data_IF_083288714767
#
_entry.id   IF_083288714767
#
_cell.length_a   1.000
_cell.length_b   1.000
_cell.length_c   1.000
_cell.angle_alpha   90.00
_cell.angle_beta   90.00
_cell.angle_gamma   90.00
#
_symmetry.space_group_name_H-M   'P 1'
#
loop_
_entity.id
_entity.type
_entity.pdbx_description
1 polymer ?
#
# COMPACT_ATOMS: atom_id res chain seq x y z
N UNK A 1 14.55 28.90 11.25
CA UNK A 1 13.48 27.68 10.13
C UNK A 1 13.36 27.51 11.19
N UNK A 2 11.70 27.43 12.03
CA UNK A 2 10.88 26.79 12.98
C UNK A 2 10.34 25.88 12.48
N UNK A 3 10.66 24.53 12.17
CA UNK A 3 9.89 23.10 11.93
C UNK A 3 8.50 23.72 12.68
N UNK A 4 7.26 24.05 11.76
CA UNK A 4 5.70 23.82 12.58
C UNK A 4 5.28 22.15 12.74
N UNK A 5 6.40 21.98 14.17
CA UNK A 5 5.61 20.88 14.69
C UNK A 5 3.37 20.58 14.37
N UNK A 6 3.35 20.72 13.21
CA UNK A 6 1.85 20.43 13.21
C UNK A 6 1.08 19.91 14.57
N UNK A 7 0.12 21.24 15.22
CA UNK A 7 0.01 20.87 16.51
C UNK A 7 -1.07 19.22 16.60
N UNK A 8 -0.39 18.39 17.52
CA UNK A 8 -0.72 16.71 17.34
C UNK A 8 -2.46 17.08 18.25
N UNK A 9 -3.01 16.74 17.41
CA UNK A 9 -4.22 17.01 18.11
C UNK A 9 -4.41 16.03 18.90
N UNK A 10 -5.10 16.14 20.41
CA UNK A 10 -5.19 15.41 21.52
C UNK A 10 -6.19 14.34 21.35
N UNK A 11 -5.58 13.10 21.51
CA UNK A 11 -6.61 12.44 21.31
C UNK A 11 -7.43 12.19 22.21
N UNK A 12 -8.61 12.28 21.97
CA UNK A 12 -9.98 11.63 22.99
C UNK A 12 -9.62 10.37 23.66
N UNK A 13 -9.35 10.26 24.87
CA UNK A 13 -8.86 8.88 25.46
C UNK A 13 -9.97 7.97 25.60
N UNK A 14 -11.21 8.56 25.91
CA UNK A 14 -12.41 7.71 26.36
C UNK A 14 -13.04 7.03 24.65
N UNK A 15 -12.80 8.01 23.85
CA UNK A 15 -12.78 6.88 22.35
C UNK A 15 -12.43 6.19 21.78
N UNK A 16 -10.64 6.27 21.99
CA UNK A 16 -9.80 5.16 21.72
C UNK A 16 -10.22 3.82 22.87
N UNK A 17 -10.27 4.13 23.77
CA UNK A 17 -10.74 3.64 25.37
C UNK A 17 -12.20 2.53 24.69
N UNK A 18 -13.45 3.32 24.50
CA UNK A 18 -14.86 2.93 24.29
C UNK A 18 -15.14 1.51 23.99
N UNK A 19 -13.47 1.45 22.70
CA UNK A 19 -14.51 -0.28 22.18
C UNK A 19 -14.09 -1.39 22.51
N UNK A 20 -13.14 -1.11 23.22
CA UNK A 20 -11.98 -2.15 24.42
C UNK A 20 -12.84 -2.66 25.60
N UNK A 21 -13.68 -1.89 26.27
CA UNK A 21 -14.42 -2.36 27.60
C UNK A 21 -15.32 -3.64 27.44
N UNK A 22 -15.38 -4.13 26.30
CA UNK A 22 -16.11 -5.13 25.67
C UNK A 22 -15.65 -6.69 25.59
N UNK A 23 -14.47 -6.04 25.39
CA UNK A 23 -13.75 -7.77 24.87
C UNK A 23 -12.28 -8.28 26.21
N UNK A 24 -12.17 -9.14 26.30
CA UNK A 24 -11.24 -9.74 26.99
C UNK A 24 -10.01 -9.76 27.05
N UNK A 25 -8.98 -8.94 27.24
CA UNK A 25 -7.87 -8.52 26.77
C UNK A 25 -6.24 -9.27 27.10
N UNK A 26 -6.80 -9.81 28.64
CA UNK A 26 -6.16 -11.09 29.18
C UNK A 26 -5.56 -11.93 28.62
N UNK A 27 -3.74 -11.83 28.23
CA UNK A 27 -3.31 -12.66 27.75
C UNK A 27 -2.75 -12.70 26.21
N UNK A 28 -3.36 -11.56 25.87
CA UNK A 28 -3.00 -10.93 24.04
C UNK A 28 -1.37 -9.95 24.13
N UNK A 29 -1.00 -10.53 22.94
CA UNK A 29 0.14 -9.37 22.77
C UNK A 29 -0.51 -7.91 22.01
N UNK A 30 -0.10 -7.06 22.49
CA UNK A 30 -0.16 -5.75 21.89
C UNK A 30 1.17 -5.48 20.69
N UNK A 31 0.28 -5.38 19.53
CA UNK A 31 1.49 -5.20 18.11
C UNK A 31 1.35 -3.28 17.96
N UNK A 32 2.83 -2.92 17.63
CA UNK A 32 2.53 -1.52 16.79
C UNK A 32 2.86 -1.78 15.66
N UNK A 33 2.06 -1.07 14.59
CA UNK A 33 2.62 -1.30 13.10
C UNK A 33 2.73 0.57 12.86
N UNK A 34 3.69 0.85 12.24
CA UNK A 34 4.07 2.14 11.68
C UNK A 34 3.53 2.29 10.11
N UNK A 35 2.44 3.36 9.86
CA UNK A 35 2.32 3.17 8.55
C UNK A 35 3.24 4.00 7.44
N UNK A 36 4.40 4.75 8.08
CA UNK A 36 5.66 5.41 6.95
C UNK A 36 5.93 4.80 6.33
N UNK A 37 5.82 4.95 4.65
CA UNK A 37 6.66 4.38 4.33
C UNK A 37 6.05 3.01 3.42
N UNK A 38 4.86 3.17 3.77
CA UNK A 38 3.96 1.37 3.84
C UNK A 38 2.69 1.71 2.27
N UNK A 39 2.61 0.97 1.61
CA UNK A 39 2.04 0.61 1.10
C UNK A 39 0.57 -0.14 1.57
N UNK A 40 -0.64 0.73 1.53
CA UNK A 40 -1.87 0.49 2.33
C UNK A 40 -2.39 -0.79 2.30
N UNK A 41 -2.60 -1.53 0.82
CA UNK A 41 -2.98 -2.80 0.54
C UNK A 41 -2.11 -3.83 1.60
N UNK A 42 -0.89 -3.75 1.41
CA UNK A 42 0.24 -4.45 2.18
C UNK A 42 0.15 -4.59 3.67
N UNK A 43 0.25 -3.17 3.85
CA UNK A 43 -0.35 -3.07 5.21
C UNK A 43 -1.42 -4.26 5.77
N UNK A 44 -2.95 -3.25 5.10
CA UNK A 44 -3.69 -4.17 5.74
C UNK A 44 -4.00 -5.86 6.03
N UNK A 45 -3.01 -6.42 5.18
CA UNK A 45 -3.13 -7.31 5.27
C UNK A 45 -2.50 -8.22 5.48
N UNK A 46 -1.45 -7.97 6.47
CA UNK A 46 -0.36 -7.96 7.50
C UNK A 46 -1.48 -8.15 9.05
N UNK A 47 -1.95 -6.68 9.54
CA UNK A 47 -2.65 -6.25 9.94
C UNK A 47 -3.88 -7.45 10.37
N UNK A 48 -4.46 -7.83 9.09
CA UNK A 48 -5.80 -8.73 8.95
C UNK A 48 -5.42 -10.00 9.43
N UNK A 49 -4.09 -10.42 9.24
CA UNK A 49 -3.49 -11.84 9.53
C UNK A 49 -3.58 -11.85 11.36
N UNK A 50 -2.93 -10.66 11.77
CA UNK A 50 -2.25 -10.51 13.31
C UNK A 50 -3.49 -10.29 14.21
N UNK A 51 -4.81 -9.29 13.74
CA UNK A 51 -5.78 -9.60 14.18
C UNK A 51 -6.76 -10.74 13.67
N UNK A 52 -6.35 -12.10 13.23
CA UNK A 52 -7.07 -13.30 13.18
C UNK A 52 -6.28 -13.91 14.18
N UNK A 53 -4.80 -13.66 14.29
CA UNK A 53 -4.56 -14.69 15.05
C UNK A 53 -3.77 -15.51 14.74
N UNK A 54 -3.72 -15.82 13.22
CA UNK A 54 -3.02 -16.68 12.27
C UNK A 54 -1.55 -16.74 11.97
N UNK A 55 -0.70 -15.88 12.87
CA UNK A 55 0.87 -15.75 12.76
C UNK A 55 1.28 -16.75 14.31
N UNK A 56 -0.05 -16.92 14.94
CA UNK A 56 0.07 -18.20 15.99
C UNK A 56 0.18 -19.37 15.61
N UNK A 57 1.01 -20.25 16.25
CA UNK A 57 0.63 -22.03 16.09
C UNK A 57 -0.94 -22.40 16.87
N UNK A 58 -1.38 -21.48 18.04
CA UNK A 58 -2.44 -22.05 18.24
C UNK A 58 -3.85 -21.38 17.83
N UNK A 59 -3.60 -21.21 16.44
CA UNK A 59 -4.69 -20.52 15.82
C UNK A 59 -5.79 -21.50 15.92
N UNK A 60 -7.02 -21.32 16.42
CA UNK A 60 -8.27 -21.97 16.33
C UNK A 60 -9.06 -20.98 15.46
N UNK A 61 -9.68 -21.62 14.07
CA UNK A 61 -10.55 -21.12 12.83
C UNK A 61 -12.20 -20.44 13.73
N UNK A 62 -12.33 -21.05 15.17
CA UNK A 62 -14.26 -20.61 15.73
C UNK A 62 -13.61 -20.12 16.65
N UNK A 63 -12.40 -19.64 17.27
CA UNK A 63 -11.90 -18.45 18.71
C UNK A 63 -11.29 -17.49 18.09
N UNK A 64 -11.24 -16.46 19.56
CA UNK A 64 -10.91 -15.30 18.84
C UNK A 64 -9.32 -14.92 19.52
N UNK A 65 -8.22 -15.80 19.29
CA UNK A 65 -7.05 -15.46 20.01
C UNK A 65 -6.21 -14.69 18.81
N UNK A 66 -6.44 -13.71 18.12
CA UNK A 66 -6.02 -12.71 17.74
C UNK A 66 -5.30 -11.63 18.48
N UNK A 67 -4.12 -11.09 18.30
CA UNK A 67 -3.56 -9.80 18.59
C UNK A 67 -4.36 -8.32 18.62
N UNK A 68 -3.62 -7.34 19.84
CA UNK A 68 -4.29 -5.90 19.55
C UNK A 68 -3.44 -5.44 18.10
N UNK A 69 -3.79 -4.73 17.94
CA UNK A 69 -3.11 -3.82 16.68
C UNK A 69 -3.12 -2.44 16.79
N UNK A 70 -2.22 -1.42 17.16
CA UNK A 70 -1.88 -0.50 17.27
C UNK A 70 -1.72 0.14 15.90
N UNK A 71 -1.82 1.06 15.12
CA UNK A 71 -1.39 1.22 13.75
C UNK A 71 -1.18 3.16 14.12
N UNK A 72 -0.08 3.66 13.70
CA UNK A 72 0.11 5.05 13.81
C UNK A 72 0.96 5.56 12.28
N UNK A 73 0.68 6.53 12.50
CA UNK A 73 1.31 7.33 11.19
C UNK A 73 0.39 7.37 10.42
N UNK A 74 -1.31 6.93 10.67
CA UNK A 74 -1.98 6.84 9.43
C UNK A 74 -1.86 7.95 8.31
N UNK A 75 -1.77 9.24 8.27
CA UNK A 75 -1.36 10.45 7.70
C UNK A 75 -0.35 10.22 6.21
N UNK A 76 0.55 9.11 6.87
CA UNK A 76 1.66 8.56 5.95
C UNK A 76 1.71 8.01 5.38
N UNK A 77 0.75 7.34 4.85
CA UNK A 77 -0.09 5.95 4.25
C UNK A 77 0.37 6.39 2.79
N UNK A 78 1.04 5.39 2.08
CA UNK A 78 1.48 5.14 0.93
C UNK A 78 0.32 4.67 -0.14
N UNK A 79 -0.14 5.00 -1.07
CA UNK A 79 -1.07 4.19 -2.49
C UNK A 79 -0.24 4.58 -3.90
N UNK A 80 -0.06 3.62 -4.78
CA UNK A 80 0.48 3.03 -5.44
C UNK A 80 -0.14 3.88 -6.54
N UNK A 81 0.89 4.56 -7.38
CA UNK A 81 -0.33 5.25 -9.16
C UNK A 81 -0.89 6.25 -8.76
N UNK A 82 -2.02 6.48 -9.60
CA UNK A 82 -2.99 7.84 -9.75
C UNK A 82 -4.04 7.33 -8.60
N UNK A 83 -4.06 6.37 -7.88
CA UNK A 83 -5.53 5.68 -7.21
C UNK A 83 -5.38 6.93 -5.92
N UNK A 84 -5.36 7.66 -5.34
CA UNK A 84 -5.25 9.09 -4.68
C UNK A 84 -6.54 9.67 -5.39
N UNK A 85 -6.16 10.00 -6.56
CA UNK A 85 -7.74 10.34 -7.41
C UNK A 85 -8.50 9.57 -7.77
N UNK A 86 -8.45 8.63 -8.16
CA UNK A 86 -9.30 7.61 -9.47
C UNK A 86 -10.29 6.95 -8.56
N UNK A 87 -9.71 6.42 -7.47
CA UNK A 87 -10.21 5.53 -6.10
C UNK A 87 -11.57 6.05 -5.46
N UNK A 88 -12.74 6.02 -6.13
CA UNK A 88 -13.77 6.57 -5.42
C UNK A 88 -14.37 5.35 -4.18
N UNK A 89 -14.87 6.17 -2.81
CA UNK A 89 -15.66 5.42 -2.17
C UNK A 89 -17.11 5.39 -2.43
N UNK A 90 -18.02 4.92 -2.49
CA UNK A 90 -19.42 4.71 -3.21
C UNK A 90 -19.69 4.05 -1.71
N UNK A 91 -21.25 4.76 -0.81
CA UNK A 91 -22.52 4.33 0.06
C UNK A 91 -23.68 4.92 -0.63
N UNK A 92 -24.73 4.22 0.18
CA UNK A 92 -25.74 4.70 -0.63
C UNK A 92 -26.64 4.94 1.16
N UNK A 93 -27.66 5.65 0.74
CA UNK A 93 -28.25 6.12 1.96
C UNK A 93 -29.62 5.21 2.40
N UNK A 94 -29.89 4.69 1.48
CA UNK A 94 -31.43 3.47 1.40
C UNK A 94 -32.31 4.30 0.75
N UNK A 95 -32.31 5.54 0.65
CA UNK A 95 -33.74 6.73 -0.54
C UNK A 95 -33.15 6.74 -1.82
N UNK A 96 -34.13 6.18 -2.67
CA UNK A 96 -34.15 6.39 -4.17
C UNK A 96 -33.38 7.38 -5.04
N UNK A 97 -32.12 7.07 -5.54
CA UNK A 97 -31.64 8.30 -5.91
C UNK A 97 -29.89 8.53 -5.26
N UNK A 98 -30.06 8.25 -3.77
CA UNK A 98 -28.75 8.44 -3.09
C UNK A 98 -27.60 8.24 -2.74
N UNK A 99 -27.13 8.33 -4.04
CA UNK A 99 -25.83 7.35 -4.07
C UNK A 99 -24.62 8.41 -3.65
N UNK A 100 -24.01 7.85 -2.70
CA UNK A 100 -22.54 9.33 -2.53
C UNK A 100 -21.42 8.45 -2.90
N UNK A 101 -21.03 9.50 -3.66
CA UNK A 101 -19.35 9.31 -3.83
C UNK A 101 -18.24 10.12 -3.05
N UNK A 102 -17.41 9.23 -2.79
CA UNK A 102 -16.21 10.46 -2.09
C UNK A 102 -14.80 9.86 -2.74
N UNK A 103 -14.02 10.99 -2.76
CA UNK A 103 -12.89 10.12 -3.94
C UNK A 103 -11.58 10.03 -2.74
N UNK A 104 -10.34 8.72 -2.74
CA UNK A 104 -9.40 8.36 -1.84
C UNK A 104 -8.50 9.83 -1.08
N UNK A 105 -8.22 10.75 -2.13
CA UNK A 105 -7.49 12.03 -1.60
C UNK A 105 -8.68 12.79 -0.79
N UNK A 106 -9.85 12.66 -1.06
CA UNK A 106 -10.68 13.71 0.01
C UNK A 106 -10.90 12.85 1.69
N UNK A 107 -11.00 11.19 1.50
CA UNK A 107 -11.39 10.79 2.75
C UNK A 107 -10.32 10.53 3.47
N UNK A 108 -8.57 10.68 2.69
CA UNK A 108 -7.47 10.80 3.62
C UNK A 108 -7.33 12.16 4.42
N UNK A 109 -7.95 13.40 3.18
CA UNK A 109 -8.32 14.47 3.80
C UNK A 109 -8.82 14.97 5.12
N UNK A 110 -10.28 14.04 4.79
CA UNK A 110 -11.04 13.89 6.23
C UNK A 110 -10.50 13.09 7.22
N UNK A 111 -10.66 11.85 7.08
CA UNK A 111 -10.63 10.49 7.92
C UNK A 111 -8.98 9.30 7.51
N UNK A 112 -8.11 9.67 7.77
CA UNK A 112 -6.83 8.83 7.19
C UNK A 112 -7.37 7.60 7.78
N UNK A 113 -7.88 7.40 9.05
CA UNK A 113 -7.98 6.67 9.82
C UNK A 113 -9.01 5.54 9.40
N UNK A 114 -9.91 6.22 8.62
CA UNK A 114 -11.54 5.19 7.97
C UNK A 114 -10.55 4.71 7.00
N UNK A 115 -9.78 5.37 6.20
CA UNK A 115 -9.07 4.72 5.03
C UNK A 115 -8.58 3.06 5.18
N UNK A 116 -7.66 3.00 6.37
CA UNK A 116 -6.99 1.67 6.59
C UNK A 116 -8.38 0.82 7.58
N UNK A 117 -9.18 1.63 8.04
CA UNK A 117 -10.46 0.75 9.22
C UNK A 117 -11.34 -0.21 7.82
N UNK A 118 -10.97 0.79 6.78
CA UNK A 118 -12.24 0.14 5.55
C UNK A 118 -11.39 -0.96 5.19
N UNK A 119 -10.23 -1.02 5.17
CA UNK A 119 -9.56 -1.55 4.03
C UNK A 119 -9.18 -2.81 5.03
N UNK A 120 -8.96 -2.74 6.23
CA UNK A 120 -8.65 -3.98 7.13
C UNK A 120 -9.98 -4.74 7.11
N UNK A 121 -10.90 -4.39 7.24
CA UNK A 121 -12.49 -4.35 7.71
C UNK A 121 -12.72 -5.68 6.55
N UNK A 122 -12.70 -4.87 5.36
CA UNK A 122 -12.78 -6.06 4.34
C UNK A 122 -11.83 -7.21 4.28
N UNK A 123 -10.82 -7.26 4.73
CA UNK A 123 -10.14 -8.42 4.69
C UNK A 123 -10.28 -9.60 5.75
N UNK A 124 -11.25 -8.85 6.80
CA UNK A 124 -11.61 -9.96 7.54
C UNK A 124 -12.96 -10.61 6.91
N UNK A 125 -12.83 -12.21 7.26
CA UNK A 125 -14.17 -13.28 6.80
C UNK A 125 -15.53 -12.57 7.49
N UNK A 126 -16.23 -12.24 6.67
CA UNK A 126 -17.64 -11.49 7.07
C UNK A 126 -18.50 -12.75 7.62
N UNK A 127 -18.39 -12.39 9.35
CA UNK A 127 -18.83 -13.45 9.77
C UNK A 127 -19.06 -12.39 11.42
N UNK A 128 -19.92 -13.13 12.74
CA UNK A 128 -19.92 -12.51 14.04
C UNK A 128 -19.03 -12.12 14.31
N UNK A 129 -17.70 -12.63 14.64
CA UNK A 129 -16.19 -12.60 14.71
C UNK A 129 -15.64 -11.18 14.34
N UNK A 130 -15.83 -10.60 13.58
CA UNK A 130 -15.43 -9.45 12.32
C UNK A 130 -15.46 -8.48 12.93
N UNK A 131 -16.37 -8.27 13.76
CA UNK A 131 -16.68 -6.84 14.58
C UNK A 131 -15.95 -6.98 16.13
N UNK A 132 -15.82 -7.92 16.62
CA UNK A 132 -14.87 -8.35 17.49
C UNK A 132 -13.61 -7.98 17.41
N UNK A 133 -13.26 -8.72 16.13
CA UNK A 133 -11.75 -8.43 15.66
C UNK A 133 -11.44 -7.02 15.25
N UNK A 134 -12.44 -6.48 14.71
CA UNK A 134 -12.23 -4.68 14.33
C UNK A 134 -12.24 -3.77 15.33
N UNK A 135 -12.58 -5.05 16.59
CA UNK A 135 -12.42 -3.52 17.99
C UNK A 135 -10.97 -3.92 18.67
N UNK A 136 -10.47 -5.16 17.94
CA UNK A 136 -8.65 -4.68 18.34
C UNK A 136 -8.20 -4.07 17.31
N UNK A 137 -8.81 -3.63 16.76
CA UNK A 137 -7.74 -2.85 15.68
C UNK A 137 -7.77 -1.11 16.64
N UNK A 138 -6.38 -0.51 16.46
CA UNK A 138 -7.05 0.96 16.85
C UNK A 138 -5.86 1.38 16.04
N UNK A 139 -6.09 2.62 15.56
CA UNK A 139 -5.77 3.50 14.36
C UNK A 139 -5.83 4.77 14.67
N UNK A 140 -4.62 5.39 14.23
CA UNK A 140 -3.87 6.77 15.21
C UNK A 140 -3.30 7.58 13.94
N UNK A 141 -3.55 8.96 13.84
CA UNK A 141 -3.03 9.69 12.68
C UNK A 141 -1.80 9.78 12.63
N UNK A 142 -1.40 10.19 14.30
CA UNK A 142 -0.08 10.87 14.61
C UNK A 142 0.51 9.49 14.92
N UNK A 143 1.98 9.69 15.94
CA UNK A 143 3.13 8.92 16.27
C UNK A 143 2.49 8.38 17.79
N UNK A 144 1.84 9.48 18.19
CA UNK A 144 1.75 9.08 19.82
C UNK A 144 0.68 8.10 20.10
N UNK A 145 0.40 7.45 20.63
CA UNK A 145 -0.54 6.39 21.23
C UNK A 145 -0.96 6.58 22.87
N UNK A 146 -2.18 6.27 23.45
CA UNK A 146 -2.14 6.53 24.90
C UNK A 146 -1.68 4.96 25.61
N UNK A 147 -1.60 3.77 25.11
CA UNK A 147 -1.51 3.22 25.59
C UNK A 147 -0.08 2.72 26.09
N UNK A 148 0.66 3.56 26.60
CA UNK A 148 1.93 3.69 26.85
C UNK A 148 1.93 2.46 28.04
N UNK A 149 1.01 2.55 28.79
CA UNK A 149 1.48 1.60 30.59
C UNK A 149 1.23 -0.37 29.55
N UNK A 150 1.27 -0.60 28.84
CA UNK A 150 1.29 -1.80 28.06
C UNK A 150 2.90 -2.38 27.48
N UNK A 151 2.57 -3.72 27.47
CA UNK A 151 4.55 -4.20 27.38
C UNK A 151 4.42 -4.19 25.35
N UNK A 152 4.40 -3.58 24.28
CA UNK A 152 4.52 -3.16 23.14
C UNK A 152 5.59 -3.89 22.32
N UNK A 153 5.11 -4.64 21.35
CA UNK A 153 5.93 -5.53 20.50
C UNK A 153 5.85 -4.38 19.02
N UNK A 154 7.05 -3.65 18.71
CA UNK A 154 6.83 -3.23 17.44
C UNK A 154 6.75 -4.18 16.07
N UNK A 155 5.93 -4.41 15.22
CA UNK A 155 5.60 -5.63 14.19
C UNK A 155 6.60 -4.58 13.07
N UNK A 156 7.84 -5.76 13.06
CA UNK A 156 8.23 -5.29 11.08
C UNK A 156 8.07 -6.24 10.25
N UNK A 157 7.81 -5.00 9.19
CA UNK A 157 6.98 -5.96 8.01
C UNK A 157 8.31 -6.89 7.47
N UNK A 158 7.56 -7.88 7.37
CA UNK A 158 8.50 -9.13 6.06
C UNK A 158 9.15 -8.33 4.85
N UNK A 159 10.64 -8.44 5.40
CA UNK A 159 11.62 -7.72 4.10
C UNK A 159 11.21 -8.53 2.88
N UNK A 160 10.81 -7.87 1.62
CA UNK A 160 10.64 -8.00 0.29
C UNK A 160 11.79 -7.94 -0.67
N UNK A 161 11.98 -9.42 -1.51
CA UNK A 161 12.50 -9.35 -2.18
C UNK A 161 11.63 -8.99 -3.78
N UNK A 162 11.99 -7.24 -3.94
CA UNK A 162 11.29 -6.90 -5.36
C UNK A 162 11.82 -7.58 -6.45
N UNK A 163 11.04 -8.11 -7.40
CA UNK A 163 11.38 -8.64 -8.30
C UNK A 163 12.02 -7.60 -9.20
N UNK A 164 13.53 -7.48 -9.56
CA UNK A 164 14.60 -6.67 -10.16
C UNK A 164 13.96 -5.98 -11.45
N UNK A 165 13.56 -4.80 -12.23
CA UNK A 165 13.19 -4.12 -12.91
C UNK A 165 13.16 -5.55 -14.27
N UNK A 166 12.14 -5.25 -15.34
CA UNK A 166 12.86 -5.86 -16.45
C UNK A 166 14.04 -5.73 -17.03
N UNK A 167 14.98 -6.68 -17.31
CA UNK A 167 16.54 -5.99 -18.04
C UNK A 167 16.40 -5.21 -18.83
N UNK A 168 15.45 -5.28 -19.93
CA UNK A 168 15.42 -3.96 -20.93
C UNK A 168 15.49 -2.46 -20.32
N UNK A 169 14.75 -2.22 -19.28
CA UNK A 169 14.17 -0.81 -18.35
C UNK A 169 15.66 -0.62 -18.25
N UNK A 170 16.30 -1.74 -17.04
CA UNK A 170 17.31 -0.93 -16.32
C UNK A 170 19.07 -1.21 -17.80
N UNK A 171 18.57 -1.39 -18.27
CA UNK A 171 19.61 -1.56 -19.81
C UNK A 171 19.57 -0.09 -20.48
N UNK A 172 18.19 0.23 -20.37
CA UNK A 172 17.82 1.75 -21.22
C UNK A 172 18.11 2.50 -19.52
N UNK A 173 18.26 2.45 -18.83
CA UNK A 173 18.39 3.87 -17.91
C UNK A 173 20.00 3.76 -17.97
N UNK A 174 20.47 2.76 -18.01
CA UNK A 174 22.18 2.38 -17.27
C UNK A 174 22.83 3.25 -19.06
N UNK A 175 21.98 2.46 -19.88
CA UNK A 175 22.43 3.63 -21.28
C UNK A 175 22.19 4.81 -21.13
N UNK A 176 21.20 5.43 -20.83
CA UNK A 176 20.98 6.75 -20.69
C UNK A 176 21.91 7.56 -19.48
N UNK A 177 21.72 6.74 -18.62
CA UNK A 177 23.14 7.04 -17.49
C UNK A 177 24.82 7.30 -18.20
N UNK A 178 24.66 6.46 -19.13
CA UNK A 178 26.46 6.79 -19.44
C UNK A 178 26.25 7.46 -20.49
N UNK A 179 25.30 7.43 -21.31
CA UNK A 179 25.31 8.49 -22.17
C UNK A 179 24.95 10.38 -21.62
N UNK A 180 24.63 10.49 -20.56
CA UNK A 180 24.51 11.96 -19.51
C UNK A 180 25.97 12.15 -19.26
N UNK A 181 26.64 10.84 -18.87
CA UNK A 181 27.87 11.46 -18.22
C UNK A 181 28.97 11.61 -18.86
N UNK A 182 28.76 10.68 -20.23
CA UNK A 182 29.90 11.47 -21.23
C UNK A 182 30.08 12.13 -21.95
N UNK A 183 28.91 12.31 -22.47
CA UNK A 183 28.36 13.81 -23.34
C UNK A 183 28.92 13.19 -24.30
N UNK A 184 29.40 12.16 -24.77
CA UNK A 184 29.65 11.63 -26.16
C UNK A 184 28.61 11.29 -27.29
N UNK A 185 28.55 11.62 -28.48
CA UNK A 185 28.09 11.24 -29.54
C UNK A 185 29.09 9.89 -29.76
N UNK A 186 27.96 8.31 -29.41
CA UNK A 186 28.72 7.39 -29.83
C UNK A 186 28.61 7.28 -31.01
N UNK A 187 29.47 7.34 -32.24
CA UNK A 187 29.96 6.72 -33.17
C UNK A 187 29.80 5.56 -33.19
N UNK A 188 28.60 5.07 -34.13
CA UNK A 188 28.47 3.69 -34.09
C UNK A 188 28.72 3.18 -35.12
N UNK A 189 30.53 2.89 -35.42
CA UNK A 189 31.01 1.89 -36.39
C UNK A 189 30.65 0.46 -35.89
N UNK A 190 29.43 0.00 -36.79
CA UNK A 190 29.50 -1.40 -36.71
C UNK A 190 28.76 -1.56 -35.83
N UNK A 191 27.40 -1.93 -35.91
CA UNK A 191 26.68 -3.14 -36.06
C UNK A 191 25.66 -3.84 -36.61
N UNK A 192 26.18 -4.29 -37.91
CA UNK A 192 24.88 -5.36 -38.71
C UNK A 192 24.25 -5.92 -37.61
N UNK A 193 22.97 -5.41 -37.64
CA UNK A 193 22.02 -6.32 -37.29
C UNK A 193 21.56 -7.59 -38.36
N UNK A 194 22.16 -8.51 -38.02
CA UNK A 194 21.69 -9.72 -39.26
C UNK A 194 19.94 -10.14 -39.06
N UNK A 195 19.58 -9.31 -39.76
CA UNK A 195 17.98 -9.48 -39.79
C UNK A 195 18.08 -11.06 -40.31
N UNK A 196 17.08 -11.73 -40.03
CA UNK A 196 16.28 -12.96 -40.27
C UNK A 196 16.15 -13.08 -41.49
N UNK A 197 15.83 -13.89 -42.83
CA UNK A 197 16.04 -14.35 -43.76
C UNK A 197 14.57 -13.37 -43.94
N UNK A 198 13.84 -14.07 -43.71
CA UNK A 198 12.42 -13.82 -43.82
C UNK A 198 11.72 -11.72 -43.67
N UNK A 199 12.58 -11.34 -42.43
CA UNK A 199 12.70 -10.12 -42.40
C UNK A 199 13.28 -9.04 -43.26
N UNK A 200 14.41 -9.39 -43.74
CA UNK A 200 14.93 -8.75 -45.07
C UNK A 200 13.79 -8.78 -46.44
N UNK A 201 13.53 -9.54 -46.54
CA UNK A 201 12.44 -10.37 -47.31
C UNK A 201 11.30 -8.89 -47.74
N UNK A 202 10.81 -9.00 -46.02
CA UNK A 202 9.19 -8.11 -46.07
C UNK A 202 9.75 -7.05 -45.92
N UNK A 203 11.06 -6.51 -45.58
CA UNK A 203 11.79 -4.76 -45.77
C UNK A 203 12.16 -4.84 -47.15
N UNK A 204 12.66 -5.81 -48.30
CA UNK A 204 12.42 -5.35 -49.48
C UNK A 204 11.49 -5.59 -50.38
N UNK A 205 10.42 -5.93 -49.85
CA UNK A 205 9.02 -6.19 -50.57
C UNK A 205 8.67 -4.61 -50.16
N UNK A 206 8.59 -4.33 -49.17
CA UNK A 206 8.29 -2.72 -48.65
C UNK A 206 8.79 -1.85 -49.47
N UNK A 207 10.40 -1.79 -49.74
CA UNK A 207 11.01 -0.57 -49.90
C UNK A 207 10.61 -0.41 -51.46
N UNK A 208 10.06 -1.56 -52.28
CA UNK A 208 10.19 -1.75 -53.77
C UNK A 208 8.72 -1.30 -54.13
N UNK A 209 7.78 -1.78 -52.92
CA UNK A 209 6.60 -1.05 -52.98
C UNK A 209 6.33 0.23 -52.83
N UNK A 210 7.39 1.36 -52.12
CA UNK A 210 7.13 2.22 -52.05
C UNK A 210 8.10 3.30 -52.66
N UNK A 211 8.69 2.84 -53.63
CA UNK A 211 9.78 3.39 -54.44
C UNK A 211 10.72 3.80 -53.59
N UNK A 212 11.46 3.17 -52.29
CA UNK A 212 12.25 4.04 -51.78
C UNK A 212 13.68 3.38 -52.23
N UNK A 213 14.43 3.75 -53.13
CA UNK A 213 15.58 3.81 -53.53
C UNK A 213 17.09 3.96 -52.74
N UNK A 214 17.79 3.11 -51.85
CA UNK A 214 19.02 3.39 -51.12
C UNK A 214 19.70 3.75 -51.65
N UNK A 215 20.04 5.40 -51.34
CA UNK A 215 20.91 5.70 -51.85
C UNK A 215 22.83 5.04 -51.78
#
# INVERSE_FOLDING_TARGET
MANAVAAVKPYNLKKAIAGIRRINLDGLRWRVFDCKNQILGRLASQIANVVQGKDKPTYAPNRDDGDMCIVLNANEICVTGRKLTDKKYYWHTGYMGHIKERTLKDQMAKDPTEVIRKAVLRMLPRNKLRDDRDRKLRIFTGSVHPFANRPLEPFEMPHRSVREMRPRIKRAMIRAQIKREQGVPVTNKNTEYKFSPRKRMKMEHAKRFFGITDP
#
